data_IF_562946491901
#
_entry.id   IF_562946491901
#
_cell.length_a   1.000
_cell.length_b   1.000
_cell.length_c   1.000
_cell.angle_alpha   90.00
_cell.angle_beta   90.00
_cell.angle_gamma   90.00
#
_symmetry.space_group_name_H-M   'P 1'
#
loop_
_entity.id
_entity.type
_entity.pdbx_description
1 polymer ?
#
# COMPACT_ATOMS: atom_id res chain seq x y z
N UNK A 1 -13.29 13.93 -0.05
CA UNK A 1 -12.04 13.96 -0.62
C UNK A 1 -11.40 12.82 -1.72
N UNK A 2 -11.08 13.75 -2.56
CA UNK A 2 -10.84 12.19 -3.80
C UNK A 2 -9.48 11.62 -3.33
N UNK A 3 -9.84 10.38 -2.85
CA UNK A 3 -8.17 9.33 -3.09
C UNK A 3 -7.32 8.99 -4.44
N UNK A 4 -5.54 9.52 -3.57
CA UNK A 4 -4.84 9.45 -5.22
C UNK A 4 -4.31 7.98 -5.11
N UNK A 5 -4.71 7.23 -5.98
CA UNK A 5 -4.03 6.17 -5.86
C UNK A 5 -2.65 5.29 -6.52
N UNK A 6 -1.62 5.31 -5.61
CA UNK A 6 -0.63 4.98 -6.49
C UNK A 6 -0.09 3.63 -6.54
N UNK A 7 1.01 3.81 -7.12
CA UNK A 7 2.27 2.08 -7.03
C UNK A 7 3.53 2.52 -6.31
N UNK A 8 3.98 2.10 -5.68
CA UNK A 8 5.03 2.37 -4.59
C UNK A 8 6.20 2.21 -6.50
N UNK A 9 6.41 1.18 -6.79
CA UNK A 9 7.63 0.95 -7.99
C UNK A 9 8.01 -0.26 -7.77
N UNK A 10 9.15 -0.22 -8.03
CA UNK A 10 10.06 -1.78 -7.86
C UNK A 10 10.84 -1.38 -6.68
N UNK A 11 11.61 -2.55 -6.00
CA UNK A 11 12.42 -2.66 -4.97
C UNK A 11 14.02 -2.18 -4.96
N UNK A 12 14.26 -2.14 -6.65
CA UNK A 12 15.59 -2.82 -6.98
C UNK A 12 15.97 -3.20 -5.98
N UNK A 13 15.80 -4.56 -5.49
CA UNK A 13 17.01 -5.68 -4.75
C UNK A 13 16.50 -5.08 -3.83
N UNK A 14 16.27 -4.27 -3.17
CA UNK A 14 16.56 -3.17 -1.70
C UNK A 14 15.54 -3.09 -1.22
N UNK A 15 14.36 -3.72 -0.74
CA UNK A 15 13.26 -3.27 -0.03
C UNK A 15 13.03 -2.04 1.15
N UNK A 16 14.24 -2.42 2.23
CA UNK A 16 13.91 -0.98 3.21
C UNK A 16 14.43 0.14 2.70
N UNK A 17 15.41 0.19 1.95
CA UNK A 17 16.17 1.10 1.02
C UNK A 17 15.12 2.18 0.48
N UNK A 18 14.60 1.39 -0.50
CA UNK A 18 13.76 2.12 -0.86
C UNK A 18 12.68 2.36 -0.34
N UNK A 19 11.89 1.94 0.87
CA UNK A 19 10.89 2.11 1.46
C UNK A 19 11.40 3.58 2.04
N UNK A 20 12.66 3.52 2.51
CA UNK A 20 13.17 4.81 3.45
C UNK A 20 13.27 6.08 2.54
N UNK A 21 13.74 6.43 1.21
CA UNK A 21 13.59 6.84 0.30
C UNK A 21 12.66 7.21 0.04
N UNK A 22 11.36 6.38 -0.13
CA UNK A 22 9.94 6.86 -0.53
C UNK A 22 9.09 7.21 0.85
N UNK A 23 9.38 6.72 1.98
CA UNK A 23 8.99 7.55 3.27
C UNK A 23 9.72 8.79 3.21
N UNK A 24 10.60 9.18 3.27
CA UNK A 24 11.94 10.65 2.70
C UNK A 24 10.60 11.68 1.99
N UNK A 25 10.48 11.35 0.86
CA UNK A 25 9.94 12.06 0.20
C UNK A 25 8.53 12.08 0.36
N UNK A 26 7.88 11.26 1.33
CA UNK A 26 6.42 11.56 1.87
C UNK A 26 6.15 12.33 2.78
N UNK A 27 7.07 12.36 3.67
CA UNK A 27 7.82 13.40 4.74
C UNK A 27 7.36 15.20 4.21
N UNK A 28 8.08 15.19 2.70
CA UNK A 28 7.77 16.72 2.28
C UNK A 28 7.03 16.76 1.07
N UNK A 29 5.91 16.03 1.63
CA UNK A 29 4.44 16.49 0.90
C UNK A 29 3.79 17.15 1.56
N UNK A 30 2.94 17.90 1.20
CA UNK A 30 1.61 18.65 1.82
C UNK A 30 0.76 17.69 2.51
N UNK A 31 0.37 18.50 3.84
CA UNK A 31 -0.56 17.46 4.63
C UNK A 31 -1.70 17.44 3.62
N UNK A 32 -2.67 17.72 2.68
CA UNK A 32 -3.27 17.67 1.90
C UNK A 32 -3.19 16.27 1.08
N UNK A 33 -2.10 16.40 0.80
CA UNK A 33 -1.57 15.15 -0.51
C UNK A 33 -1.60 13.98 0.89
N UNK A 34 -0.99 14.06 2.09
CA UNK A 34 -0.71 12.86 2.26
C UNK A 34 -1.79 12.48 3.18
N UNK A 35 -3.16 13.12 3.46
CA UNK A 35 -4.36 12.87 3.21
C UNK A 35 -5.10 12.02 2.02
N UNK A 36 -4.47 12.20 1.55
CA UNK A 36 -5.65 11.84 -0.28
C UNK A 36 -4.23 10.88 -0.62
N UNK A 37 -3.39 10.27 -0.50
CA UNK A 37 -2.82 9.26 -1.05
C UNK A 37 -2.80 7.78 -0.42
N UNK A 38 -2.78 6.99 -1.19
CA UNK A 38 -2.64 5.87 -0.92
C UNK A 38 -2.40 4.56 -1.71
N UNK A 39 -1.60 3.93 -0.69
CA UNK A 39 -0.79 2.68 -1.76
C UNK A 39 -1.62 1.18 -2.11
N UNK A 40 -1.47 0.73 -3.12
CA UNK A 40 -2.25 -0.13 -4.08
C UNK A 40 -0.96 -1.34 -4.08
N UNK A 41 -1.36 -2.61 -3.21
CA UNK A 41 -0.37 -4.15 -4.18
C UNK A 41 -0.06 -3.81 -5.08
N UNK A 42 0.88 -4.74 -5.45
CA UNK A 42 1.45 -5.38 -7.04
C UNK A 42 0.84 -6.24 -7.69
N UNK A 43 1.63 -7.10 -8.81
CA UNK A 43 1.81 -8.23 -9.01
C UNK A 43 2.74 -9.36 -9.01
N UNK A 44 3.81 -8.28 -9.24
CA UNK A 44 5.45 -8.57 -9.72
C UNK A 44 6.07 -8.86 -8.17
N UNK A 45 6.69 -10.21 -8.32
CA UNK A 45 7.47 -10.75 -7.54
C UNK A 45 8.50 -9.36 -7.04
N UNK A 46 8.98 -8.24 -8.01
CA UNK A 46 10.30 -7.67 -7.16
C UNK A 46 9.35 -6.13 -6.81
N UNK A 47 7.93 -5.78 -7.10
CA UNK A 47 7.02 -4.85 -6.28
C UNK A 47 6.68 -5.35 -5.18
N UNK A 48 5.01 -4.65 -4.90
CA UNK A 48 5.30 -4.65 -2.93
C UNK A 48 3.86 -5.37 -3.01
N UNK A 49 3.56 -6.42 -1.99
CA UNK A 49 2.30 -7.08 -1.84
C UNK A 49 2.07 -6.46 -0.32
N UNK A 50 0.41 -6.43 -0.42
CA UNK A 50 0.12 -6.24 0.82
C UNK A 50 0.47 -6.28 1.82
N UNK A 51 0.74 -7.61 2.28
CA UNK A 51 1.92 -7.59 3.49
C UNK A 51 3.24 -6.51 3.73
N UNK A 52 3.70 -6.77 2.31
CA UNK A 52 4.94 -5.53 2.62
C UNK A 52 4.52 -4.17 2.64
N UNK A 53 3.26 -4.06 1.97
CA UNK A 53 3.25 -2.43 2.20
C UNK A 53 2.54 -1.87 3.50
N UNK A 54 2.01 -3.32 3.90
CA UNK A 54 2.02 -2.43 5.87
C UNK A 54 2.74 -2.70 6.43
N UNK A 55 3.93 -3.38 6.68
CA UNK A 55 5.16 -3.44 7.32
C UNK A 55 5.97 -2.42 6.50
N UNK A 56 6.27 -2.02 5.85
CA UNK A 56 7.39 -1.31 5.08
C UNK A 56 6.90 0.17 5.11
N UNK A 57 5.56 0.71 5.14
CA UNK A 57 4.95 1.83 4.97
C UNK A 57 4.00 2.30 5.63
N UNK A 58 2.49 1.48 5.80
CA UNK A 58 1.76 1.81 6.98
C UNK A 58 2.04 1.84 8.46
N UNK A 59 2.97 0.79 8.96
CA UNK A 59 3.74 0.98 10.15
C UNK A 59 4.13 2.36 10.59
N UNK A 60 4.92 2.74 9.52
CA UNK A 60 5.71 3.76 9.28
C UNK A 60 4.92 5.37 9.09
N UNK A 61 4.19 5.34 8.43
CA UNK A 61 3.32 6.87 8.06
C UNK A 61 1.96 6.54 8.40
N UNK A 62 1.30 5.61 8.35
CA UNK A 62 -0.05 5.00 8.21
C UNK A 62 -1.09 5.39 7.07
N UNK A 63 0.09 5.31 5.89
CA UNK A 63 -0.65 5.62 4.63
C UNK A 63 -1.64 4.43 4.82
N UNK A 64 -3.18 4.33 4.06
CA UNK A 64 -3.80 3.59 3.93
C UNK A 64 -3.28 2.60 2.55
N UNK A 65 -3.91 1.38 2.28
CA UNK A 65 -3.67 0.09 1.27
C UNK A 65 -4.91 -0.10 0.76
N UNK A 66 -5.28 0.17 -0.81
CA UNK A 66 -6.02 -0.17 -1.50
C UNK A 66 -5.64 -1.29 -1.91
N UNK A 67 -6.56 -2.70 -1.67
CA UNK A 67 -6.73 -3.91 -1.81
C UNK A 67 -7.30 -4.05 -3.31
N UNK A 68 -6.12 -4.79 -4.23
CA UNK A 68 -6.67 -4.88 -5.88
C UNK A 68 -6.49 -6.86 -5.89
N UNK A 69 -7.44 -7.14 -6.01
CA UNK A 69 -7.46 -8.49 -6.08
C UNK A 69 -6.85 -9.03 -6.92
N UNK A 70 -6.95 -8.91 -8.67
CA UNK A 70 -6.01 -9.43 -9.41
C UNK A 70 -4.67 -9.44 -8.67
N UNK A 71 -3.98 -8.31 -8.82
CA UNK A 71 -2.60 -8.27 -8.01
C UNK A 71 -2.19 -9.04 -6.94
N UNK A 72 -3.25 -9.52 -6.32
CA UNK A 72 -2.47 -9.81 -4.99
C UNK A 72 -2.42 -11.69 -5.41
N UNK A 73 -3.30 -12.11 -6.33
CA UNK A 73 -3.72 -13.32 -7.32
C UNK A 73 -1.77 -13.81 -7.54
N UNK A 74 -1.17 -12.88 -8.15
CA UNK A 74 0.09 -13.04 -8.41
C UNK A 74 1.03 -12.85 -7.35
N UNK A 75 0.85 -11.66 -6.41
CA UNK A 75 2.16 -11.82 -5.82
C UNK A 75 1.08 -11.67 -4.03
N UNK A 76 1.01 -13.19 -3.22
CA UNK A 76 0.56 -12.73 -2.33
C UNK A 76 1.49 -12.94 -0.78
N UNK A 77 2.66 -13.32 -1.15
CA UNK A 77 3.32 -12.79 0.44
C UNK A 77 2.98 -13.75 1.60
N UNK A 78 2.17 -15.03 0.65
CA UNK A 78 1.55 -16.05 1.74
C UNK A 78 0.12 -15.87 2.79
N UNK A 79 -0.42 -14.97 2.02
CA UNK A 79 -1.55 -14.45 2.80
C UNK A 79 -2.50 -14.93 1.87
N UNK A 80 -4.45 -15.22 2.37
CA UNK A 80 -5.24 -15.59 1.62
C UNK A 80 -6.14 -14.67 0.92
N UNK A 81 -6.89 -14.24 0.16
CA UNK A 81 -7.62 -12.74 -0.23
C UNK A 81 -8.14 -12.54 0.90
N UNK A 82 -8.56 -13.08 1.91
CA UNK A 82 -9.52 -12.58 2.88
C UNK A 82 -8.16 -12.07 3.82
N UNK A 83 -7.50 -12.70 4.22
CA UNK A 83 -6.61 -12.04 5.08
C UNK A 83 -5.79 -10.95 4.36
N UNK A 84 -5.87 -10.81 3.52
CA UNK A 84 -4.97 -9.69 2.48
C UNK A 84 -5.97 -8.78 2.72
N UNK A 85 -7.23 -8.43 2.55
CA UNK A 85 -8.49 -7.98 2.43
C UNK A 85 -8.65 -7.36 3.65
N UNK A 86 -8.69 -8.12 4.78
CA UNK A 86 -9.30 -7.18 5.69
C UNK A 86 -7.36 -6.66 6.87
N UNK A 87 -6.35 -6.88 5.98
CA UNK A 87 -4.88 -6.35 6.34
C UNK A 87 -5.46 -4.99 6.05
N UNK A 88 -5.47 -5.15 4.57
CA UNK A 88 -5.59 -3.56 4.06
C UNK A 88 -6.72 -3.14 4.21
N UNK A 89 -8.09 -3.52 4.65
CA UNK A 89 -8.94 -2.71 5.80
C UNK A 89 -8.65 -2.19 6.99
N UNK A 90 -8.00 -2.98 7.93
CA UNK A 90 -6.91 -2.52 9.12
C UNK A 90 -6.58 -1.21 8.81
N UNK A 91 -6.12 -0.96 7.70
CA UNK A 91 -5.40 0.74 7.58
C UNK A 91 -5.82 1.97 7.33
N UNK A 92 -7.39 1.84 6.72
CA UNK A 92 -8.06 2.93 6.86
C UNK A 92 -8.81 3.48 8.27
N UNK A 93 -8.67 5.17 8.00
CA UNK A 93 -9.09 5.32 9.23
C UNK A 93 -10.52 4.90 9.55
N UNK A 94 -10.88 5.44 10.49
CA UNK A 94 -12.46 5.36 11.04
C UNK A 94 -13.25 6.36 10.46
N UNK A 95 -14.43 5.85 9.70
CA UNK A 95 -15.25 6.55 9.14
C UNK A 95 -14.59 6.72 7.86
N UNK A 96 -13.82 6.63 7.05
CA UNK A 96 -13.28 6.32 6.08
C UNK A 96 -13.77 4.96 4.94
N UNK A 97 -14.26 5.48 3.87
CA UNK A 97 -14.36 4.28 3.08
C UNK A 97 -13.16 3.76 2.38
N UNK A 98 -13.04 2.46 2.35
CA UNK A 98 -12.26 1.65 1.90
C UNK A 98 -12.23 1.42 0.70
N UNK A 99 -11.16 1.64 -0.29
CA UNK A 99 -11.17 1.69 -1.48
C UNK A 99 -10.42 0.42 -2.17
N UNK A 100 -10.94 -0.28 -3.04
CA UNK A 100 -10.67 -1.93 -3.38
C UNK A 100 -10.95 -1.56 -4.94
N UNK A 101 -9.38 -2.27 -5.46
CA UNK A 101 -9.78 -2.50 -7.19
C UNK A 101 -9.56 -3.81 -7.84
N UNK A 102 -11.14 -4.19 -7.93
CA UNK A 102 -11.40 -5.33 -8.76
C UNK A 102 -11.76 -5.33 -10.21
N UNK A 103 -10.87 -6.32 -11.22
CA UNK A 103 -11.15 -6.68 -12.33
C UNK A 103 -11.95 -7.62 -12.56
#
# INVERSE_FOLDING_TARGET
>A
ENKINIHVGGMYNDAEGTAQRWIASWHRLSDNLKKRLVLENDDKPGMWSVQMLYDFFHKEVGIPITFDYFHHTFHTSGLTEEEALKLAASTWPDGVTQCTHYF
#
